data_IF_345611281355
#
_entry.id   IF_345611281355
#
_cell.length_a   1.000
_cell.length_b   1.000
_cell.length_c   1.000
_cell.angle_alpha   90.00
_cell.angle_beta   90.00
_cell.angle_gamma   90.00
#
_symmetry.space_group_name_H-M   'P 1'
#
loop_
_entity.id
_entity.type
_entity.pdbx_description
1 polymer ?
#
# COMPACT_ATOMS: atom_id res chain seq x y z
N UNK A 1 13.07 6.39 -5.63
CA UNK A 1 12.46 5.52 -5.79
C UNK A 1 11.23 5.12 -4.59
N UNK A 2 12.43 5.33 -3.75
CA UNK A 2 11.97 5.52 -2.00
C UNK A 2 10.98 5.89 -1.21
N UNK A 3 10.61 7.24 -2.02
CA UNK A 3 9.79 8.02 -2.10
C UNK A 3 8.53 7.43 -2.34
N UNK A 4 8.64 6.53 -3.04
CA UNK A 4 7.17 5.93 -4.02
C UNK A 4 6.98 5.07 -2.72
N UNK A 5 8.09 4.30 -1.73
CA UNK A 5 7.64 3.05 -0.97
C UNK A 5 7.05 3.87 0.02
N UNK A 6 7.54 4.68 0.63
CA UNK A 6 7.05 5.81 1.67
C UNK A 6 5.63 6.19 1.05
N UNK A 7 5.31 6.19 0.10
CA UNK A 7 3.58 7.12 -0.13
C UNK A 7 2.83 5.65 -0.29
N UNK A 8 2.80 5.02 -0.65
CA UNK A 8 2.78 3.23 -0.22
C UNK A 8 2.49 3.06 0.93
N UNK A 9 3.25 3.22 1.60
CA UNK A 9 3.08 3.24 3.52
C UNK A 9 2.18 4.17 3.68
N UNK A 10 1.97 5.28 3.35
CA UNK A 10 1.69 6.47 3.59
C UNK A 10 -0.15 6.32 3.34
N UNK A 11 -0.40 5.73 2.22
CA UNK A 11 -1.89 5.42 1.64
C UNK A 11 -2.39 4.09 2.55
N UNK A 12 -1.34 3.06 2.74
CA UNK A 12 -2.07 2.28 3.52
C UNK A 12 -2.42 2.64 4.94
N UNK A 13 -1.78 3.53 5.73
CA UNK A 13 -2.01 3.91 7.03
C UNK A 13 -3.08 4.27 7.11
N UNK A 14 -3.51 5.63 6.26
CA UNK A 14 -4.39 6.36 5.76
C UNK A 14 -5.50 5.71 5.21
N UNK A 15 -5.85 4.23 4.55
CA UNK A 15 -6.40 3.48 4.39
C UNK A 15 -7.59 2.52 5.57
N UNK A 16 -6.36 2.21 6.52
CA UNK A 16 -6.77 1.64 7.48
C UNK A 16 -7.40 2.35 8.37
N UNK A 17 -6.97 3.61 8.89
CA UNK A 17 -7.45 4.56 9.64
C UNK A 17 -9.03 4.70 9.00
N UNK A 18 -9.36 5.36 7.64
CA UNK A 18 -10.19 5.20 7.01
C UNK A 18 -11.07 4.33 7.20
N UNK A 19 -10.67 3.09 6.96
CA UNK A 19 -11.45 1.52 7.32
C UNK A 19 -12.24 1.55 8.69
N UNK A 20 -11.60 1.85 9.65
CA UNK A 20 -12.03 1.56 11.11
C UNK A 20 -13.73 2.46 11.21
N UNK A 21 -13.52 3.60 10.07
CA UNK A 21 -14.93 4.44 10.80
C UNK A 21 -16.06 3.27 9.61
N UNK A 22 -15.71 2.44 8.68
CA UNK A 22 -16.43 2.05 7.67
C UNK A 22 -17.20 0.60 8.09
N UNK A 23 -17.87 0.39 7.61
CA UNK A 23 -19.21 -1.13 7.57
C UNK A 23 -19.51 -1.90 6.43
N UNK A 24 -19.62 -2.94 6.52
CA UNK A 24 -20.42 -3.80 5.43
C UNK A 24 -19.31 -3.51 4.15
N UNK A 25 -19.58 -3.77 2.90
CA UNK A 25 -19.11 -3.49 1.56
C UNK A 25 -18.25 -2.41 1.42
N UNK A 26 -18.29 -1.36 2.09
CA UNK A 26 -17.40 -0.02 1.58
C UNK A 26 -16.00 -0.39 2.45
N UNK A 27 -15.82 -1.12 3.71
CA UNK A 27 -14.95 -1.62 4.36
C UNK A 27 -14.34 -2.81 3.44
N UNK A 28 -15.13 -3.39 3.08
CA UNK A 28 -14.31 -4.52 2.38
C UNK A 28 -13.68 -4.17 1.15
N UNK A 29 -14.36 -3.43 0.51
CA UNK A 29 -13.73 -2.51 -0.36
C UNK A 29 -12.51 -1.69 -0.35
N UNK A 30 -12.12 -1.02 0.79
CA UNK A 30 -10.75 -0.16 1.50
C UNK A 30 -10.31 -1.24 1.75
N UNK A 31 -10.73 -2.48 2.65
CA UNK A 31 -8.97 -3.38 2.73
C UNK A 31 -8.72 -4.26 1.73
N UNK A 32 -9.58 -4.12 0.24
CA UNK A 32 -9.03 -5.09 -0.71
C UNK A 32 -8.01 -3.93 -1.57
N UNK A 33 -8.32 -2.75 -1.37
CA UNK A 33 -7.67 -1.62 -2.08
C UNK A 33 -6.08 -1.54 -1.12
N UNK A 34 -6.46 -1.65 0.05
CA UNK A 34 -4.93 -1.42 0.95
C UNK A 34 -4.25 -2.96 0.80
N UNK A 35 -4.88 -4.04 0.24
CA UNK A 35 -3.89 -5.32 0.22
C UNK A 35 -3.46 -5.38 -1.52
N UNK A 36 -4.27 -4.63 -2.27
CA UNK A 36 -3.57 -4.36 -3.77
C UNK A 36 -2.37 -3.20 -3.91
N UNK A 37 -2.34 -2.25 -2.71
CA UNK A 37 -1.22 -1.47 -2.33
C UNK A 37 -0.24 -2.37 -1.55
N UNK A 38 -0.46 -3.33 -1.14
CA UNK A 38 0.48 -3.92 -0.59
C UNK A 38 1.32 -4.60 -1.22
N UNK A 39 0.81 -5.24 -1.90
CA UNK A 39 1.30 -5.93 -3.13
C UNK A 39 1.61 -4.94 -4.12
N UNK A 40 1.76 -3.52 -4.48
CA UNK A 40 2.28 -2.70 -5.23
C UNK A 40 3.83 -2.31 -4.35
N UNK A 41 3.50 -2.37 -3.43
CA UNK A 41 5.05 -2.14 -2.35
C UNK A 41 5.67 -3.44 -2.71
N UNK A 42 5.68 -4.49 -2.32
CA UNK A 42 6.43 -5.22 -2.54
C UNK A 42 6.99 -5.71 -3.61
N UNK A 43 6.52 -5.33 -5.17
CA UNK A 43 7.18 -4.92 -6.58
C UNK A 43 7.99 -4.20 -6.38
N UNK A 44 7.59 -2.75 -6.15
CA UNK A 44 8.65 -1.82 -5.70
C UNK A 44 9.53 -1.93 -5.26
N UNK A 45 9.70 -2.67 -3.83
CA UNK A 45 11.00 -2.64 -3.31
C UNK A 45 11.71 -3.54 -3.59
N UNK A 46 11.21 -4.71 -4.34
CA UNK A 46 11.75 -6.16 -4.94
C UNK A 46 12.25 -5.25 -6.14
N UNK A 47 11.90 -4.16 -6.92
CA UNK A 47 12.24 -3.26 -8.00
C UNK A 47 13.52 -2.29 -7.54
N UNK A 48 13.44 -1.64 -6.40
CA UNK A 48 14.64 -0.76 -6.08
C UNK A 48 15.90 -1.92 -5.07
N UNK A 49 15.87 -2.70 -5.17
CA UNK A 49 16.55 -3.57 -4.52
C UNK A 49 17.56 -4.09 -5.61
N UNK A 50 17.05 -4.51 -6.83
CA UNK A 50 17.75 -4.63 -8.10
C UNK A 50 18.01 -3.71 -8.60
N UNK A 51 17.25 -2.54 -8.85
CA UNK A 51 18.20 -1.70 -9.03
C UNK A 51 19.25 -0.84 -8.24
N UNK A 52 19.34 -0.65 -7.12
CA UNK A 52 20.46 -0.97 -6.70
C UNK A 52 21.59 -1.73 -6.41
N UNK A 53 21.85 -2.76 -7.51
CA UNK A 53 22.62 -3.40 -7.71
C UNK A 53 23.44 -3.24 -9.32
N UNK A 54 23.50 -1.93 -9.74
CA UNK A 54 23.83 -2.03 -10.92
C UNK A 54 25.25 -1.00 -10.11
#
# INVERSE_FOLDING_TARGET
>A
MMHASELLRCAMTSAAEFSDSMTGTQRDMTLSIMHLMEMAKVILDWAIDKSGTE
#
